data_IF_514827806318
#
_entry.id   IF_514827806318
#
_cell.length_a   1.000
_cell.length_b   1.000
_cell.length_c   1.000
_cell.angle_alpha   90.00
_cell.angle_beta   90.00
_cell.angle_gamma   90.00
#
_symmetry.space_group_name_H-M   'P 1'
#
loop_
_entity.id
_entity.type
_entity.pdbx_description
1 polymer ?
#
# COMPACT_ATOMS: atom_id res chain seq x y z
N UNK A 1 -1.83 5.65 -1.81
CA UNK A 1 -0.58 4.39 -2.45
C UNK A 1 -0.92 4.16 -3.70
N UNK A 2 -0.49 4.64 -5.29
CA UNK A 2 -0.63 4.15 -6.04
C UNK A 2 0.85 3.12 -6.80
N UNK A 3 0.15 2.25 -6.74
CA UNK A 3 0.73 0.48 -7.82
C UNK A 3 1.38 1.00 -9.18
N UNK A 4 2.41 1.31 -9.26
CA UNK A 4 2.64 1.74 -10.74
C UNK A 4 4.00 0.36 -11.69
N UNK A 5 4.09 -0.84 -10.67
CA UNK A 5 4.96 -2.18 -11.76
C UNK A 5 4.09 -3.27 -10.49
N UNK A 6 3.96 -4.24 -11.35
CA UNK A 6 3.07 -5.22 -11.18
C UNK A 6 4.14 -6.24 -11.64
N UNK A 7 4.74 -6.68 -10.96
CA UNK A 7 5.93 -7.51 -10.86
C UNK A 7 5.33 -9.20 -11.06
N UNK A 8 6.10 -10.12 -11.35
CA UNK A 8 6.18 -11.70 -10.99
C UNK A 8 6.48 -12.03 -9.80
N UNK A 9 7.13 -11.38 -8.97
CA UNK A 9 8.08 -11.63 -7.48
C UNK A 9 7.59 -10.70 -6.44
N UNK A 10 7.86 -9.22 -7.48
CA UNK A 10 7.10 -7.69 -6.63
C UNK A 10 6.15 -6.74 -7.21
N UNK A 11 5.94 -5.91 -6.23
CA UNK A 11 5.23 -4.89 -6.80
C UNK A 11 5.54 -3.56 -6.14
N UNK A 12 5.95 -2.54 -6.90
CA UNK A 12 6.17 -1.17 -6.88
C UNK A 12 5.02 0.18 -6.89
N UNK A 13 5.07 0.98 -5.82
CA UNK A 13 4.14 1.62 -5.47
C UNK A 13 5.03 2.80 -5.30
N UNK A 14 3.89 4.27 -5.33
CA UNK A 14 4.46 5.55 -4.74
C UNK A 14 3.35 6.10 -3.41
N UNK A 15 4.13 6.42 -2.67
CA UNK A 15 3.19 6.64 -1.54
C UNK A 15 3.00 8.36 -1.61
N UNK A 16 1.76 8.95 -1.56
CA UNK A 16 1.97 10.28 -1.82
C UNK A 16 0.91 10.75 0.01
N UNK A 17 1.11 12.12 0.69
CA UNK A 17 0.45 12.44 1.35
C UNK A 17 -0.53 13.46 1.07
N UNK A 18 -1.62 13.28 1.75
CA UNK A 18 -2.57 14.00 1.17
C UNK A 18 -3.39 14.55 2.36
N UNK A 19 -4.26 15.69 2.04
CA UNK A 19 -5.48 16.02 3.14
C UNK A 19 -6.61 15.33 2.50
N UNK A 20 -7.79 15.54 3.71
CA UNK A 20 -8.88 15.35 3.55
C UNK A 20 -9.47 16.44 2.69
N UNK A 21 -9.53 17.29 2.07
CA UNK A 21 -9.49 18.30 1.09
C UNK A 21 -9.54 17.18 0.18
N UNK A 22 -8.44 16.38 -0.20
CA UNK A 22 -8.25 15.69 -1.71
C UNK A 22 -8.59 14.58 -1.69
N UNK A 23 -9.83 14.41 -0.80
CA UNK A 23 -10.52 12.94 -0.83
C UNK A 23 -12.09 13.52 -0.89
N UNK A 24 -12.57 11.94 -1.23
CA UNK A 24 -13.92 11.64 -1.15
C UNK A 24 -14.04 10.43 -0.53
N UNK A 25 -15.21 10.72 -0.05
CA UNK A 25 -15.87 9.42 1.01
C UNK A 25 -17.04 9.03 0.30
N UNK A 26 -17.02 7.60 -0.36
CA UNK A 26 -17.96 7.07 -0.97
C UNK A 26 -18.46 5.18 -0.11
N UNK A 27 -19.40 5.30 -0.06
CA UNK A 27 -19.54 3.69 -0.19
C UNK A 27 -19.27 2.72 -1.34
N UNK A 28 -18.59 1.10 -1.11
CA UNK A 28 -18.34 0.54 -2.40
C UNK A 28 -19.58 -0.07 -2.10
N UNK A 29 -19.93 -1.05 -3.12
CA UNK A 29 -20.91 -2.25 -3.31
C UNK A 29 -21.05 -3.22 -2.12
N UNK A 30 -20.18 -3.06 -0.87
CA UNK A 30 -20.48 -3.86 0.24
C UNK A 30 -20.56 -3.27 1.59
N UNK A 31 -21.40 -1.78 1.69
CA UNK A 31 -21.61 -0.83 2.34
C UNK A 31 -20.02 -0.50 3.43
N UNK A 32 -18.85 -0.48 2.84
CA UNK A 32 -17.85 0.17 3.37
C UNK A 32 -17.66 1.31 2.74
N UNK A 33 -17.06 1.97 3.92
CA UNK A 33 -16.33 3.71 3.69
C UNK A 33 -14.87 3.27 2.76
N UNK A 34 -14.94 3.99 1.54
CA UNK A 34 -13.80 4.23 0.41
C UNK A 34 -13.64 5.59 0.47
N UNK A 35 -12.52 5.50 0.80
CA UNK A 35 -11.64 6.94 0.31
C UNK A 35 -11.39 6.82 -1.37
N UNK A 36 -11.73 8.00 -1.66
CA UNK A 36 -11.16 8.13 -3.77
C UNK A 36 -10.57 9.60 -3.10
N UNK A 37 -9.64 9.46 -4.38
CA UNK A 37 -9.37 11.12 -5.17
C UNK A 37 -9.98 11.91 -5.65
N UNK A 38 -10.18 12.76 -5.38
CA UNK A 38 -11.11 13.86 -6.06
C UNK A 38 -10.17 14.04 -7.67
N UNK A 39 -9.17 14.44 -7.32
CA UNK A 39 -8.03 14.89 -8.53
C UNK A 39 -7.34 13.98 -8.76
N UNK A 40 -7.24 12.71 -9.87
CA UNK A 40 -5.46 12.40 -10.03
C UNK A 40 -4.18 13.12 -10.05
N UNK A 41 -4.62 14.75 -10.49
CA UNK A 41 -3.58 15.19 -10.93
C UNK A 41 -2.68 15.58 -8.85
N UNK A 42 -3.58 15.60 -8.34
CA UNK A 42 -3.11 15.74 -7.04
C UNK A 42 -1.98 14.79 -6.58
N UNK A 43 -1.68 13.54 -7.30
CA UNK A 43 -0.69 12.76 -7.28
C UNK A 43 0.65 12.99 -8.04
N UNK A 44 1.22 14.15 -7.97
CA UNK A 44 2.37 14.89 -7.98
C UNK A 44 3.82 15.27 -7.38
N UNK A 45 4.77 15.73 -7.52
CA UNK A 45 5.56 16.04 -7.09
C UNK A 45 5.92 16.43 -5.83
N UNK A 46 5.06 17.24 -5.21
CA UNK A 46 4.62 18.16 -4.15
C UNK A 46 3.93 17.26 -2.97
N UNK A 47 2.92 15.96 -3.51
CA UNK A 47 2.67 15.11 -2.61
C UNK A 47 3.11 13.74 -2.50
N UNK A 48 4.47 13.69 -3.57
CA UNK A 48 4.92 12.62 -3.68
C UNK A 48 5.74 12.17 -2.46
N UNK A 49 5.59 11.14 -1.26
CA UNK A 49 6.52 11.00 -0.49
C UNK A 49 7.91 10.12 -0.30
N UNK A 50 7.50 8.68 -0.89
CA UNK A 50 7.93 7.77 -1.19
C UNK A 50 7.78 6.63 -2.24
N UNK A 51 8.95 5.59 -2.91
CA UNK A 51 8.37 4.57 -3.15
C UNK A 51 7.84 3.38 -1.99
N UNK A 52 7.12 2.84 -2.61
CA UNK A 52 6.85 0.99 -1.98
C UNK A 52 7.15 -0.20 -2.56
N UNK A 53 7.61 -1.01 -1.99
CA UNK A 53 7.23 -2.52 -2.27
C UNK A 53 6.55 -3.42 -1.43
N UNK A 54 5.75 -4.25 -2.50
CA UNK A 54 5.11 -5.17 -1.79
C UNK A 54 5.25 -6.67 -2.15
N UNK A 55 4.99 -7.62 -2.12
CA UNK A 55 5.32 -9.30 -2.46
C UNK A 55 4.24 -9.19 -3.90
N UNK A 56 4.36 -10.09 -4.66
CA UNK A 56 3.32 -10.30 -5.92
C UNK A 56 1.82 -9.84 -6.02
N UNK A 57 1.78 -8.82 -6.56
CA UNK A 57 0.47 -8.20 -6.97
C UNK A 57 -1.03 -9.25 -7.29
N UNK A 58 -1.87 -9.75 -7.24
CA UNK A 58 -2.79 -10.74 -7.51
C UNK A 58 -4.20 -10.33 -7.34
N UNK A 59 -4.92 -10.55 -8.41
CA UNK A 59 -6.26 -9.79 -8.61
C UNK A 59 -7.48 -10.80 -7.36
N UNK A 60 -7.08 -10.62 -6.28
CA UNK A 60 -7.71 -11.21 -4.92
C UNK A 60 -9.63 -10.76 -4.83
N UNK A 61 -9.76 -9.60 -6.10
CA UNK A 61 -10.94 -9.15 -5.93
C UNK A 61 -11.85 -9.36 -7.18
N UNK A 62 -10.99 -10.25 -8.23
CA UNK A 62 -11.68 -10.62 -9.32
C UNK A 62 -12.05 -9.31 -10.52
N UNK A 63 -11.87 -8.16 -10.32
CA UNK A 63 -11.82 -6.67 -11.21
C UNK A 63 -10.87 -6.90 -12.61
N UNK A 64 -12.27 -6.70 -13.24
CA UNK A 64 -11.66 -6.68 -14.60
C UNK A 64 -10.72 -5.80 -15.05
N UNK A 65 -9.56 -6.01 -15.21
CA UNK A 65 -8.74 -4.70 -15.70
C UNK A 65 -8.97 -4.49 -17.55
N UNK A 66 -9.06 -3.46 -17.88
CA UNK A 66 -8.72 -2.92 -18.64
C UNK A 66 -8.05 -3.56 -19.60
N UNK A 67 -7.82 -4.09 -20.98
CA UNK A 67 -6.52 -4.62 -21.93
C UNK A 67 -5.76 -4.25 -21.69
N UNK A 68 -5.35 -2.66 -21.92
CA UNK A 68 -3.95 -1.67 -21.71
C UNK A 68 -3.14 -2.22 -20.41
N UNK A 69 -3.61 -2.86 -19.00
CA UNK A 69 -3.65 -3.18 -17.94
C UNK A 69 -3.19 -4.74 -18.15
N UNK A 70 -3.69 -5.69 -18.62
CA UNK A 70 -3.10 -6.83 -18.80
C UNK A 70 -1.75 -6.94 -20.28
N UNK A 71 -0.69 -7.21 -19.00
CA UNK A 71 0.39 -7.43 -19.79
C UNK A 71 0.79 -9.11 -19.38
N UNK A 72 1.39 -9.82 -20.08
CA UNK A 72 2.07 -11.03 -20.78
C UNK A 72 2.51 -11.59 -18.81
N UNK A 73 2.99 -10.58 -18.18
CA UNK A 73 3.45 -10.42 -16.85
C UNK A 73 2.52 -10.92 -15.66
N UNK A 74 1.42 -10.51 -16.48
CA UNK A 74 0.01 -11.09 -15.36
C UNK A 74 -0.30 -12.24 -15.88
N UNK A 75 -0.30 -12.60 -16.62
CA UNK A 75 -0.62 -13.93 -17.31
C UNK A 75 -2.27 -14.14 -17.63
N UNK A 76 -3.02 -14.91 -17.82
CA UNK A 76 -4.42 -15.20 -18.15
C UNK A 76 -5.02 -14.99 -16.94
N UNK A 77 -4.81 -14.68 -15.40
CA UNK A 77 -5.11 -13.98 -14.24
C UNK A 77 -6.11 -12.96 -14.07
N UNK A 78 -5.93 -12.35 -15.03
CA UNK A 78 -6.27 -10.58 -15.48
C UNK A 78 -7.70 -10.52 -15.13
N UNK A 79 -8.35 -11.82 -15.47
CA UNK A 79 -10.34 -11.39 -15.16
C UNK A 79 -10.77 -12.67 -13.87
N UNK A 80 -10.13 -13.45 -13.79
CA UNK A 80 -10.47 -14.30 -12.47
C UNK A 80 -10.03 -14.13 -10.79
N UNK A 81 -10.81 -14.10 -10.06
CA UNK A 81 -10.34 -14.00 -9.16
C UNK A 81 -9.32 -14.76 -8.72
N UNK A 82 -7.92 -14.37 -8.47
CA UNK A 82 -6.89 -15.29 -7.91
C UNK A 82 -6.94 -15.56 -6.26
N UNK A 83 -6.12 -16.76 -5.90
CA UNK A 83 -5.83 -17.09 -4.93
C UNK A 83 -4.69 -16.68 -3.86
N UNK A 84 -4.81 -16.30 -3.11
CA UNK A 84 -3.51 -15.73 -1.56
C UNK A 84 -3.00 -17.02 -1.78
N UNK A 85 -1.75 -16.44 -2.17
CA UNK A 85 -0.40 -16.85 -1.66
C UNK A 85 0.01 -16.74 -0.30
N UNK A 86 -0.11 -17.74 0.59
CA UNK A 86 0.17 -16.80 2.23
C UNK A 86 1.89 -16.17 2.29
N UNK A 87 2.57 -15.00 2.55
CA UNK A 87 3.25 -14.51 2.19
C UNK A 87 4.45 -13.94 1.06
N UNK A 88 3.48 -14.40 -0.06
CA UNK A 88 4.10 -13.99 -1.39
C UNK A 88 2.93 -13.36 -2.47
N UNK A 89 1.67 -12.52 -1.30
CA UNK A 89 0.66 -12.01 -2.07
C UNK A 89 0.61 -10.00 -1.26
N UNK A 90 0.64 -9.68 -2.23
CA UNK A 90 0.41 -7.94 -1.86
C UNK A 90 -1.22 -7.96 -1.19
N UNK A 91 -1.35 -6.74 -0.52
CA UNK A 91 -2.65 -6.19 0.03
C UNK A 91 -4.08 -6.22 -1.07
N UNK A 92 -4.78 -6.68 -0.67
CA UNK A 92 -5.77 -5.85 -1.95
C UNK A 92 -6.40 -4.38 -1.82
N UNK A 93 -6.35 -3.75 -2.77
CA UNK A 93 -7.03 -2.12 -3.05
C UNK A 93 -7.68 -2.24 -2.20
N UNK A 94 -8.13 -0.63 -1.70
CA UNK A 94 -9.30 0.01 -0.40
C UNK A 94 -8.03 0.69 0.44
N UNK A 95 -9.26 0.83 1.50
CA UNK A 95 -8.45 1.98 2.47
C UNK A 95 -8.92 1.27 3.59
N UNK A 96 -7.57 1.67 3.92
CA UNK A 96 -7.51 1.04 5.32
C UNK A 96 -7.08 1.83 6.05
N UNK A 97 -7.76 2.30 7.81
CA UNK A 97 -7.01 3.38 9.06
C UNK A 97 -5.95 2.78 9.26
N UNK A 98 -5.26 3.32 9.74
CA UNK A 98 -3.26 3.47 10.14
C UNK A 98 -3.66 3.70 11.61
N UNK A 99 -2.96 2.70 12.58
CA UNK A 99 -2.80 3.39 13.68
C UNK A 99 -0.90 2.95 13.87
N UNK A 100 -0.21 3.44 15.26
CA UNK A 100 0.92 2.76 15.31
C UNK A 100 0.62 2.39 16.57
N UNK A 101 1.03 0.90 16.78
CA UNK A 101 0.79 0.04 17.38
C UNK A 101 2.39 -0.91 17.66
N UNK A 102 2.72 -1.32 18.81
CA UNK A 102 3.55 -2.41 19.08
C UNK A 102 3.57 -3.14 18.26
N UNK A 103 4.08 -3.99 17.40
CA UNK A 103 4.46 -4.94 16.98
C UNK A 103 5.27 -6.28 17.69
N UNK A 104 4.74 -7.19 17.81
CA UNK A 104 4.95 -8.57 18.99
C UNK A 104 6.45 -9.09 18.03
N UNK A 105 6.41 -9.21 16.37
CA UNK A 105 7.39 -9.62 15.61
C UNK A 105 8.82 -8.81 15.75
N UNK A 106 8.19 -7.58 15.44
CA UNK A 106 9.70 -6.45 15.42
C UNK A 106 9.81 -5.77 16.14
N UNK A 107 9.16 -5.95 17.41
CA UNK A 107 9.47 -5.53 19.11
C UNK A 107 9.31 -3.85 18.78
N UNK A 108 8.91 -2.75 17.43
CA UNK A 108 8.93 -2.01 17.72
C UNK A 108 7.45 -1.40 16.85
N UNK A 109 7.40 0.29 17.30
CA UNK A 109 6.19 0.78 17.37
C UNK A 109 6.09 0.96 15.73
N UNK A 110 4.85 0.49 15.00
CA UNK A 110 5.00 0.44 13.82
C UNK A 110 3.28 0.49 13.14
N UNK A 111 3.54 1.44 11.67
CA UNK A 111 2.19 1.35 11.46
C UNK A 111 1.57 0.55 11.06
N UNK A 112 0.34 0.11 11.64
CA UNK A 112 -0.73 -1.31 11.31
C UNK A 112 -1.80 -0.86 10.54
N UNK A 113 -1.87 -1.29 9.30
CA UNK A 113 -2.83 -0.83 8.54
C UNK A 113 -4.63 -1.94 8.82
N UNK A 114 -5.97 -1.34 9.62
CA UNK A 114 -6.53 -2.64 10.52
C UNK A 114 -7.81 -2.77 9.36
N UNK A 115 -8.12 -4.05 9.57
CA UNK A 115 -9.03 -4.28 8.65
C UNK A 115 -9.08 -4.48 7.16
N UNK A 116 -7.95 -5.31 7.44
CA UNK A 116 -7.80 -5.81 5.78
C UNK A 116 -7.71 -7.11 5.35
N UNK A 117 -8.65 -6.90 4.22
CA UNK A 117 -10.03 -8.47 4.00
C UNK A 117 -8.53 -9.36 3.75
N UNK A 118 -8.89 -10.61 4.74
CA UNK A 118 -8.20 -11.82 4.30
C UNK A 118 -6.74 -12.03 4.76
N UNK A 119 -6.22 -10.85 5.31
CA UNK A 119 -4.68 -10.76 5.95
C UNK A 119 -4.52 -9.89 7.58
N UNK A 120 -4.12 -10.60 8.40
CA UNK A 120 -4.10 -9.94 9.38
C UNK A 120 -2.72 -9.27 9.81
N UNK A 121 -2.29 -8.40 10.63
CA UNK A 121 -1.07 -7.75 11.39
C UNK A 121 -0.35 -6.96 9.93
N UNK A 122 -0.66 -6.68 9.32
CA UNK A 122 -0.65 -5.56 7.99
C UNK A 122 -0.03 -4.49 8.84
N UNK A 123 1.25 -4.14 8.21
CA UNK A 123 2.05 -3.23 8.93
C UNK A 123 2.89 -2.35 7.51
N UNK A 124 3.02 -1.33 7.63
CA UNK A 124 4.25 -0.74 7.22
C UNK A 124 5.32 -0.75 7.64
N UNK A 125 6.65 -1.20 7.03
CA UNK A 125 7.87 -1.56 7.61
C UNK A 125 9.22 -0.94 7.04
N UNK A 126 10.21 -0.99 7.77
CA UNK A 126 11.59 -1.06 6.44
C UNK A 126 12.09 -2.52 6.39
N UNK A 127 12.70 -2.53 5.18
CA UNK A 127 13.32 -3.67 4.04
C UNK A 127 13.31 -2.96 2.97
N UNK A 128 14.78 -3.98 2.13
CA UNK A 128 14.88 -3.53 0.89
C UNK A 128 14.64 -4.43 -0.68
N UNK A 129 13.89 -5.41 -0.31
CA UNK A 129 12.91 -6.17 -1.39
C UNK A 129 12.33 -7.42 -0.69
N UNK A 130 11.37 -8.35 -1.61
CA UNK A 130 9.91 -8.38 -1.52
C UNK A 130 10.11 -9.33 -0.53
N UNK A 131 11.27 -10.11 -0.64
CA UNK A 131 11.77 -11.06 0.76
C UNK A 131 11.56 -10.87 1.81
N UNK A 132 11.71 -9.50 2.16
CA UNK A 132 12.16 -8.77 3.51
C UNK A 132 10.30 -8.80 3.85
N UNK A 133 9.49 -9.50 3.42
CA UNK A 133 8.21 -9.08 3.81
C UNK A 133 7.21 -10.58 3.47
N UNK A 134 6.15 -10.60 4.21
CA UNK A 134 5.10 -11.28 4.23
C UNK A 134 4.00 -10.68 4.14
N UNK A 135 3.78 -10.16 3.09
CA UNK A 135 2.19 -9.09 3.18
C UNK A 135 2.78 -7.38 3.26
N UNK A 136 3.23 -7.17 4.23
CA UNK A 136 3.51 -5.80 5.12
C UNK A 136 3.46 -5.02 3.61
N UNK A 137 3.91 -3.69 3.69
CA UNK A 137 4.38 -2.68 2.71
C UNK A 137 5.44 -2.48 3.52
N UNK A 138 6.35 -2.09 2.57
CA UNK A 138 7.75 -1.54 2.47
C UNK A 138 7.97 -0.24 2.04
N UNK A 139 8.84 0.44 2.40
CA UNK A 139 8.89 2.11 2.07
C UNK A 139 10.62 2.48 2.35
N UNK A 140 10.69 3.22 0.99
CA UNK A 140 12.09 3.80 1.10
C UNK A 140 12.26 4.28 -0.69
N UNK A 141 13.20 4.31 -1.68
CA UNK A 141 13.65 4.81 -2.95
C UNK A 141 13.90 3.93 -3.84
N UNK A 142 12.90 3.68 -4.73
CA UNK A 142 13.34 2.42 -5.72
C UNK A 142 14.31 3.10 -6.63
N UNK A 143 15.54 3.10 -6.52
CA UNK A 143 16.96 3.80 -7.24
C UNK A 143 17.42 2.15 -8.29
N UNK A 144 16.77 0.95 -7.21
CA UNK A 144 17.16 -0.19 -7.89
C UNK A 144 16.37 -1.05 -8.42
N UNK A 145 15.89 -1.36 -9.26
CA UNK A 145 14.91 -2.51 -10.44
C UNK A 145 14.53 -3.69 -8.89
N UNK A 146 13.68 -3.18 -8.35
CA UNK A 146 12.84 -4.66 -7.61
C UNK A 146 13.26 -3.82 -6.24
N UNK A 147 13.91 -3.35 -6.00
CA UNK A 147 14.45 -2.72 -4.66
C UNK A 147 14.21 -1.44 -3.89
N UNK A 148 14.23 -1.59 -2.76
CA UNK A 148 14.39 0.12 -1.91
C UNK A 148 15.80 0.13 -1.72
N UNK A 149 16.07 1.55 -1.58
CA UNK A 149 17.18 2.07 -0.31
C UNK A 149 16.57 3.04 0.48
N UNK A 150 17.26 3.43 1.24
CA UNK A 150 16.92 4.70 2.47
C UNK A 150 15.75 3.94 3.27
N UNK A 151 15.58 2.65 3.18
CA UNK A 151 14.44 2.43 3.55
C UNK A 151 14.01 2.60 5.38
N UNK A 152 14.88 2.40 6.04
CA UNK A 152 14.79 2.78 7.69
C UNK A 152 14.51 4.21 7.67
N UNK A 153 15.26 5.16 7.42
CA UNK A 153 15.36 6.47 7.25
C UNK A 153 13.57 7.36 6.95
N UNK A 154 13.25 6.60 5.45
CA UNK A 154 12.04 7.27 4.80
C UNK A 154 11.06 6.30 6.22
N UNK A 155 11.00 4.93 6.40
CA UNK A 155 10.22 4.76 7.22
C UNK A 155 9.94 5.67 8.77
N UNK A 156 11.05 5.83 9.37
CA UNK A 156 11.43 7.17 10.60
C UNK A 156 10.57 8.25 10.08
N UNK A 157 11.03 9.11 9.10
CA UNK A 157 9.70 9.85 8.87
C UNK A 157 8.67 9.63 8.68
N UNK A 158 7.85 8.67 8.01
CA UNK A 158 6.63 8.45 7.87
C UNK A 158 6.12 7.97 9.45
N UNK A 159 6.78 7.24 9.82
CA UNK A 159 6.14 7.17 11.54
C UNK A 159 5.99 8.79 12.02
N UNK A 160 6.93 9.62 11.80
CA UNK A 160 7.05 10.94 12.55
C UNK A 160 5.54 11.65 11.96
N UNK A 161 5.91 11.59 10.65
CA UNK A 161 4.31 12.45 9.72
C UNK A 161 3.16 11.82 10.33
N UNK A 162 3.11 10.30 10.64
CA UNK A 162 1.54 10.25 11.56
C UNK A 162 1.39 10.68 12.13
N UNK A 163 2.39 10.72 13.37
CA UNK A 163 2.58 11.12 14.93
C UNK A 163 1.93 12.10 14.82
N UNK A 164 2.80 13.12 13.86
CA UNK A 164 1.86 14.21 14.04
C UNK A 164 0.73 14.61 13.72
N UNK A 165 0.21 14.05 12.74
CA UNK A 165 -1.09 13.79 12.49
C UNK A 165 -2.18 13.55 13.62
N UNK A 166 -1.32 12.53 13.84
CA UNK A 166 -2.40 11.54 15.38
C UNK A 166 -2.51 12.67 16.26
N UNK A 167 -1.31 13.75 16.88
CA UNK A 167 -0.95 14.40 17.96
C UNK A 167 -2.33 15.57 17.68
N UNK A 168 -2.69 15.99 16.60
CA UNK A 168 -3.41 16.84 16.24
C UNK A 168 -5.15 16.54 15.83
N UNK A 169 -5.38 15.22 16.02
CA UNK A 169 -6.51 14.50 16.48
C UNK A 169 -7.14 13.94 14.92
N UNK A 170 -6.21 13.86 14.07
CA UNK A 170 -6.39 13.42 12.40
C UNK A 170 -6.70 12.41 12.96
N UNK A 171 -7.46 11.72 12.06
CA UNK A 171 -7.28 9.51 11.38
C UNK A 171 -7.01 9.72 10.40
N UNK A 172 -5.90 9.32 10.60
CA UNK A 172 -4.76 8.66 9.44
C UNK A 172 -5.03 7.48 8.39
N UNK A 173 -5.27 7.28 7.18
CA UNK A 173 -5.58 6.21 6.19
C UNK A 173 -5.06 6.37 5.16
N UNK A 174 -4.74 4.43 4.56
CA UNK A 174 -3.77 4.42 3.97
C UNK A 174 -4.81 4.22 2.39
N UNK A 175 -4.96 5.07 1.14
CA UNK A 175 -5.83 4.19 -0.04
C UNK A 175 -4.87 3.95 -0.72
N UNK A 176 -5.22 2.38 -1.46
CA UNK A 176 -4.12 1.44 -2.33
C UNK A 176 -5.63 1.42 -3.64
N UNK A 177 -4.64 1.94 -4.89
CA UNK A 177 -4.91 1.95 -6.11
C UNK A 177 -4.48 1.15 -6.72
#
# INVERSE_FOLDING_TARGET
MKRIAKKKEYTIGRLYILGDEDMEVGVNNRGKSVRTLKNPDQLNRQTYFCDTLEPTWRNLLGVKLPPQLVNESLGRQSSKKARKVVGLTAIPEGSYPVVITKSPRFRRWLPLLVGVPGFSGIRIHSGNMAADTRGCILVGENTIVGRLTSSRATLTKLITTIMAASDQGEAVWVTIV
#
